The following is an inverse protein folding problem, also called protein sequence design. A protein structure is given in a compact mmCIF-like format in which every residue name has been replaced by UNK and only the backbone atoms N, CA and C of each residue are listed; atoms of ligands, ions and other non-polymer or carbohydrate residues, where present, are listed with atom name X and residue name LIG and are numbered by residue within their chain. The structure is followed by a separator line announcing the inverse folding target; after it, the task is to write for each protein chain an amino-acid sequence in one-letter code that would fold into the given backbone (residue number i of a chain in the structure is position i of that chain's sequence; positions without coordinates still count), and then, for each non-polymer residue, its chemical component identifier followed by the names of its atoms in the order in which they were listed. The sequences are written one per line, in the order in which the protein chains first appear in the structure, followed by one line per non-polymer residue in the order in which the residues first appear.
data_IF_793322346088
#
_entry.id   IF_793322346088
#
_cell.length_a   1.000
_cell.length_b   1.000
_cell.length_c   1.000
_cell.angle_alpha   90.00
_cell.angle_beta   90.00
_cell.angle_gamma   90.00
#
_symmetry.space_group_name_H-M   'P 1'
#
loop_
_entity.id
_entity.type
_entity.pdbx_description
1 polymer ?
#
# COMPACT_ATOMS: atom_id res chain seq x y z
N UNK A 1 8.25 26.95 -18.29
CA UNK A 1 9.00 25.42 -17.76
C UNK A 1 8.67 24.39 -16.97
N UNK A 2 8.75 23.22 -17.71
CA UNK A 2 7.56 21.96 -16.97
C UNK A 2 8.45 21.98 -15.58
N UNK A 3 7.83 21.97 -14.37
CA UNK A 3 8.23 21.56 -13.73
C UNK A 3 8.66 19.67 -13.75
N UNK A 4 9.41 19.55 -13.04
CA UNK A 4 10.08 18.03 -13.36
C UNK A 4 9.43 17.02 -11.98
N UNK A 5 8.84 16.39 -12.36
CA UNK A 5 7.72 15.31 -11.83
C UNK A 5 8.70 14.65 -10.76
N UNK A 6 8.30 14.71 -9.71
CA UNK A 6 8.88 14.00 -8.51
C UNK A 6 8.07 12.84 -8.69
N UNK A 7 8.92 11.54 -8.26
CA UNK A 7 8.66 10.21 -8.83
C UNK A 7 8.08 9.75 -9.52
N UNK A 8 8.74 9.89 -10.86
CA UNK A 8 8.45 9.30 -12.21
C UNK A 8 7.74 7.68 -12.28
N UNK A 9 8.26 7.24 -11.47
CA UNK A 9 8.34 5.71 -11.38
C UNK A 9 7.36 4.80 -9.97
N UNK A 10 6.62 5.84 -9.54
CA UNK A 10 5.21 5.88 -8.84
C UNK A 10 4.22 5.15 -9.41
N UNK A 11 3.93 6.15 -10.32
CA UNK A 11 2.58 5.56 -11.35
C UNK A 11 2.77 4.63 -11.52
N UNK A 12 1.22 3.61 -11.45
CA UNK A 12 1.51 1.67 -11.93
C UNK A 12 2.33 0.91 -10.97
N UNK A 13 3.34 1.15 -10.25
CA UNK A 13 3.94 0.86 -9.20
C UNK A 13 2.87 -0.36 -8.20
N UNK A 14 3.54 -1.36 -8.07
CA UNK A 14 2.57 -2.55 -7.48
C UNK A 14 2.94 -2.59 -6.28
N UNK A 15 1.90 -2.39 -5.39
CA UNK A 15 2.48 -2.29 -3.48
C UNK A 15 1.81 -3.80 -3.02
N UNK A 16 2.38 -4.19 -2.49
CA UNK A 16 1.77 -5.63 -1.43
C UNK A 16 1.74 -4.53 0.51
N UNK A 17 0.51 -4.28 1.08
CA UNK A 17 0.33 -4.26 2.21
C UNK A 17 0.41 -5.09 3.27
N UNK A 18 1.30 -5.43 3.83
CA UNK A 18 1.31 -5.93 5.27
C UNK A 18 0.25 -5.95 6.33
N UNK A 19 -0.55 -5.32 6.51
CA UNK A 19 -2.09 -5.31 7.26
C UNK A 19 -3.22 -5.20 6.52
N UNK A 20 -3.88 -5.91 6.41
CA UNK A 20 -4.84 -5.87 5.36
C UNK A 20 -5.76 -4.34 5.22
N UNK A 21 -5.67 -3.43 4.21
CA UNK A 21 -6.19 -2.19 4.21
C UNK A 21 -7.71 -2.43 3.24
N UNK A 22 -9.05 -2.53 4.14
CA UNK A 22 -9.98 -2.19 3.49
C UNK A 22 -10.38 -3.91 3.42
N UNK A 23 -9.92 -4.91 4.34
CA UNK A 23 -9.88 -6.07 3.36
C UNK A 23 -8.76 -6.83 2.71
N UNK A 24 -8.01 -5.51 2.09
CA UNK A 24 -7.27 -6.03 0.27
C UNK A 24 -5.78 -5.77 0.90
N UNK A 25 -4.81 -6.54 0.21
CA UNK A 25 -3.21 -6.64 0.69
C UNK A 25 -2.61 -5.94 -0.91
N UNK A 26 -3.21 -6.40 -1.93
CA UNK A 26 -2.90 -5.75 -3.11
C UNK A 26 -3.31 -5.06 -4.18
N UNK A 27 -2.17 -3.70 -4.17
CA UNK A 27 -2.85 -2.29 -4.98
C UNK A 27 -1.86 -2.18 -6.15
N UNK A 28 -2.32 -1.59 -6.35
CA UNK A 28 -1.17 -0.65 -7.84
C UNK A 28 -1.75 0.76 -7.55
N UNK A 29 -0.67 1.46 -7.85
CA UNK A 29 -0.40 3.02 -7.87
C UNK A 29 -1.51 3.82 -9.34
N UNK A 30 -2.71 4.03 -9.20
CA UNK A 30 -3.56 4.72 -10.10
C UNK A 30 -3.37 6.01 -10.56
N UNK A 31 -3.25 6.81 -10.02
CA UNK A 31 -2.74 8.19 -9.55
C UNK A 31 -1.62 8.80 -8.34
N UNK A 32 -1.24 10.00 -8.94
CA UNK A 32 -0.69 10.65 -7.73
C UNK A 32 -0.62 12.09 -8.18
N UNK A 33 -0.96 12.42 -6.85
CA UNK A 33 -0.99 14.04 -6.54
C UNK A 33 0.21 14.86 -5.78
N UNK A 34 0.63 15.72 -6.51
CA UNK A 34 1.72 16.53 -5.58
C UNK A 34 1.20 17.62 -4.82
N UNK A 35 1.18 17.48 -3.04
CA UNK A 35 -0.03 19.13 -2.74
C UNK A 35 1.68 20.02 -1.77
N UNK A 36 2.14 20.79 -2.67
CA UNK A 36 3.03 21.52 -2.48
C UNK A 36 4.45 20.40 -2.09
N UNK A 37 4.98 20.26 -1.11
CA UNK A 37 5.79 19.56 -0.50
C UNK A 37 5.98 17.90 -0.36
N UNK A 38 4.28 17.65 -0.16
CA UNK A 38 4.25 16.27 0.10
C UNK A 38 3.57 15.87 -1.12
N UNK A 39 3.68 14.09 -1.53
CA UNK A 39 3.62 13.38 -3.05
C UNK A 39 2.41 12.15 -2.63
N UNK A 40 0.81 12.25 -2.78
CA UNK A 40 0.54 11.32 -2.30
C UNK A 40 -0.12 9.83 -4.00
N UNK A 41 -0.05 9.09 -3.33
CA UNK A 41 -0.14 8.36 -4.08
C UNK A 41 -1.59 7.43 -4.07
N UNK A 42 -2.38 7.69 -5.12
CA UNK A 42 -3.66 6.70 -5.05
C UNK A 42 -3.39 5.41 -5.71
N UNK A 43 -3.94 4.74 -4.77
CA UNK A 43 -3.44 2.98 -4.72
C UNK A 43 -5.04 2.86 -4.65
N UNK A 44 -5.21 1.74 -5.17
CA UNK A 44 -6.75 0.89 -5.84
C UNK A 44 -5.96 -0.45 -5.85
N UNK A 45 -7.16 -1.25 -5.50
CA UNK A 45 -6.91 -2.49 -5.27
C UNK A 45 -6.85 -3.43 -6.44
N UNK A 46 -6.09 -4.48 -6.43
CA UNK A 46 -5.76 -5.10 -8.12
C UNK A 46 -6.89 -6.12 -8.19
N UNK A 47 -7.70 -6.55 -7.03
CA UNK A 47 -8.82 -7.73 -6.76
C UNK A 47 -10.52 -7.14 -7.19
N UNK A 48 -10.42 -5.33 -6.45
CA UNK A 48 -11.43 -4.68 -6.39
C UNK A 48 -11.24 -3.16 -7.12
N UNK A 49 -11.55 -3.07 -8.07
CA UNK A 49 -11.20 -1.11 -8.14
C UNK A 49 -11.90 -0.61 -7.58
N UNK A 50 -12.98 -1.05 -6.71
CA UNK A 50 -13.91 0.38 -5.79
C UNK A 50 -13.10 0.37 -4.99
N UNK A 51 -12.41 -0.28 -4.18
CA UNK A 51 -11.41 0.41 -3.46
C UNK A 51 -10.22 1.01 -3.93
N UNK A 52 -10.34 1.78 -3.19
CA UNK A 52 -9.31 3.56 -3.47
C UNK A 52 -8.64 4.25 -2.13
N UNK A 53 -7.66 4.00 -2.28
CA UNK A 53 -7.22 5.36 -1.14
C UNK A 53 -5.56 5.90 -1.40
N UNK A 54 -5.49 7.02 -0.41
CA UNK A 54 -4.88 7.63 -0.75
C UNK A 54 -3.93 7.49 0.30
N UNK A 55 -2.19 7.85 -0.18
CA UNK A 55 -0.82 7.32 0.53
C UNK A 55 -0.42 8.23 0.53
N UNK A 56 0.55 8.93 2.02
CA UNK A 56 1.96 9.98 1.37
C UNK A 56 2.57 8.76 1.04
N UNK A 57 3.45 9.10 -0.41
CA UNK A 57 4.37 8.36 -1.35
C UNK A 57 5.84 8.22 -0.45
N UNK A 58 5.67 9.28 0.83
CA UNK A 58 7.21 8.32 1.76
C UNK A 58 6.52 6.97 2.71
N UNK A 59 5.39 6.91 3.44
CA UNK A 59 5.27 5.73 3.31
C UNK A 59 5.39 4.59 2.85
N UNK A 60 5.17 4.76 1.33
CA UNK A 60 5.43 3.28 0.81
C UNK A 60 7.23 2.87 1.07
N UNK A 61 7.65 3.96 1.39
CA UNK A 61 8.97 3.49 1.06
C UNK A 61 9.39 2.56 3.22
N UNK A 62 8.49 2.85 3.78
CA UNK A 62 8.21 1.73 5.23
C UNK A 62 7.53 0.55 4.89
N UNK A 63 9.08 -0.40 5.01
CA UNK A 63 8.63 -1.54 4.54
C UNK A 63 7.61 -2.25 5.74
N UNK A 64 7.44 -1.86 6.93
CA UNK A 64 6.40 -2.54 7.70
C UNK A 64 5.44 -2.60 7.66
N UNK A 65 4.97 -1.66 6.31
CA UNK A 65 3.70 -1.10 6.48
C UNK A 65 3.41 -1.62 4.42
N UNK A 66 4.59 -1.49 3.63
CA UNK A 66 4.40 -1.69 2.22
C UNK A 66 5.61 -2.60 2.02
N UNK A 67 5.46 -2.99 0.77
CA UNK A 67 6.41 -4.09 0.05
C UNK A 67 6.00 -3.75 -1.00
N UNK A 68 7.22 -3.56 -2.21
CA UNK A 68 7.23 -3.24 -3.61
C UNK A 68 6.98 -4.38 -3.95
N UNK A 69 5.93 -4.57 -5.54
CA UNK A 69 5.61 -5.53 -5.98
C UNK A 69 4.38 -6.49 -5.06
N UNK A 70 3.57 -7.44 -6.29
CA UNK A 70 2.82 -8.45 -5.59
C UNK A 70 4.06 -9.51 -5.06
N UNK A 71 4.21 -9.50 -3.86
CA UNK A 71 4.77 -10.32 -2.97
C UNK A 71 3.86 -11.47 -2.79
N UNK A 72 4.14 -12.81 -2.52
CA UNK A 72 2.81 -13.80 -1.91
C UNK A 72 3.22 -13.48 -0.47
N UNK A 73 2.15 -14.14 0.60
CA UNK A 73 2.47 -13.84 1.89
C UNK A 73 3.10 -15.32 2.20
N UNK A 74 4.06 -15.12 2.33
CA UNK A 74 5.27 -15.92 2.26
C UNK A 74 5.99 -15.49 3.78
N UNK A 75 5.38 -15.45 5.28
CA UNK A 75 5.97 -15.86 6.30
C UNK A 75 4.62 -15.16 6.74
N UNK A 76 3.58 -16.55 7.93
CA UNK A 76 3.06 -16.20 8.62
C UNK A 76 3.75 -15.17 9.67
N UNK A 77 3.01 -13.78 9.40
CA UNK A 77 3.09 -13.23 11.11
C UNK A 77 2.59 -13.54 11.51
N UNK A 78 2.78 -14.87 12.81
CA UNK A 78 1.86 -15.35 13.96
C UNK A 78 1.49 -14.05 14.50
N UNK A 79 0.73 -13.43 15.47
CA UNK A 79 0.13 -12.90 16.85
C UNK A 79 -0.53 -11.62 15.75
N UNK A 80 -2.14 -11.65 16.36
CA UNK A 80 -2.04 -11.38 17.53
C UNK A 80 -4.21 -11.85 17.58
N UNK A 81 -4.42 -13.13 17.45
CA UNK A 81 -6.02 -13.23 17.94
C UNK A 81 -6.20 -14.79 17.99
N UNK A 82 -5.27 -15.83 19.06
CA UNK A 82 -4.93 -16.56 19.20
C UNK A 82 -5.18 -16.94 20.77
N UNK A 83 -5.45 -15.87 21.53
CA UNK A 83 -5.18 -15.55 23.14
C UNK A 83 -6.75 -15.97 23.59
N UNK A 84 -8.11 -15.73 22.84
CA UNK A 84 -9.13 -15.94 23.39
C UNK A 84 -9.92 -17.00 23.30
N UNK A 85 -8.88 -18.53 22.57
CA UNK A 85 -9.97 -19.43 22.08
C UNK A 85 -9.55 -20.85 22.87
N UNK A 86 -8.60 -20.26 23.82
CA UNK A 86 -8.30 -21.54 25.00
C UNK A 86 -8.55 -21.43 26.28
N UNK A 87 -8.84 -20.38 26.57
CA UNK A 87 -9.64 -19.81 27.62
C UNK A 87 -10.98 -19.59 28.11
N UNK A 88 -11.80 -20.52 27.77
CA UNK A 88 -12.86 -20.60 27.64
C UNK A 88 -13.61 -22.13 28.07
#
# INVERSE_FOLDING_TARGET
MARKQKYPHLLGSKWTARQKTEGWRHFQVANRKQEGQWVFAELVASCDPTVRLWVNAKQLKNRSLWQPGWQPLNNPTVEADAEEFWLN
#
